data_IF_022681462244
#
_entry.id   IF_022681462244
#
_cell.length_a   1.000
_cell.length_b   1.000
_cell.length_c   1.000
_cell.angle_alpha   90.00
_cell.angle_beta   90.00
_cell.angle_gamma   90.00
#
_symmetry.space_group_name_H-M   'P 1'
#
loop_
_entity.id
_entity.type
_entity.pdbx_description
1 polymer ?
#
# COMPACT_ATOMS: atom_id res chain seq x y z
N UNK A 1 9.21 -6.93 -30.57
CA UNK A 1 9.03 -7.33 -29.24
C UNK A 1 7.94 -6.51 -28.84
N UNK A 2 6.95 -7.15 -28.95
CA UNK A 2 5.41 -7.15 -28.56
C UNK A 2 5.09 -6.83 -26.92
N UNK A 3 4.31 -5.61 -26.96
CA UNK A 3 3.76 -4.39 -25.93
C UNK A 3 2.97 -6.05 -25.35
N UNK A 4 3.03 -5.88 -24.12
CA UNK A 4 1.64 -6.85 -23.38
C UNK A 4 0.52 -6.03 -22.84
N UNK A 5 0.48 -5.01 -23.30
CA UNK A 5 -1.04 -4.23 -22.96
C UNK A 5 -1.22 -3.62 -24.56
N UNK A 6 -1.85 -3.49 -25.60
CA UNK A 6 -1.99 -2.97 -26.49
C UNK A 6 -2.42 -1.47 -26.58
N UNK A 7 -2.99 -1.10 -25.43
CA UNK A 7 -3.55 0.22 -24.99
C UNK A 7 -3.24 0.75 -24.39
N UNK A 8 -1.50 0.52 -23.58
CA UNK A 8 -0.74 1.84 -23.00
C UNK A 8 -0.05 2.66 -23.83
N UNK A 9 -0.38 3.60 -23.87
CA UNK A 9 0.27 4.66 -24.65
C UNK A 9 1.04 4.81 -23.25
N UNK A 10 2.46 4.96 -23.34
CA UNK A 10 3.67 4.93 -22.55
C UNK A 10 3.50 6.61 -22.86
N UNK A 11 3.16 7.33 -21.82
CA UNK A 11 3.72 8.70 -21.59
C UNK A 11 4.92 8.94 -20.73
N UNK A 12 6.00 8.77 -20.94
CA UNK A 12 7.49 8.98 -20.39
C UNK A 12 7.09 9.52 -18.68
N UNK A 13 7.01 8.11 -17.90
CA UNK A 13 6.85 9.00 -16.21
C UNK A 13 7.96 9.92 -16.05
N UNK A 14 8.12 11.04 -15.78
CA UNK A 14 9.41 12.14 -15.26
C UNK A 14 9.98 10.80 -14.36
N UNK A 15 9.86 9.63 -14.29
CA UNK A 15 10.85 8.87 -13.18
C UNK A 15 11.98 8.27 -13.97
N UNK A 16 11.67 8.65 -15.67
CA UNK A 16 12.52 8.05 -16.60
C UNK A 16 14.06 9.28 -16.64
N UNK A 17 14.33 9.45 -15.68
CA UNK A 17 15.54 10.36 -14.91
C UNK A 17 16.24 9.38 -14.16
N UNK A 18 15.77 8.28 -13.79
CA UNK A 18 16.82 7.48 -13.30
C UNK A 18 17.09 6.17 -13.91
N UNK A 19 17.85 6.12 -15.19
CA UNK A 19 18.52 5.21 -15.72
C UNK A 19 19.29 5.50 -17.16
N UNK A 20 18.19 5.55 -18.28
CA UNK A 20 18.74 5.73 -19.80
C UNK A 20 19.66 6.81 -20.04
N UNK A 21 20.32 6.85 -20.93
CA UNK A 21 21.11 7.80 -21.63
C UNK A 21 20.42 7.94 -22.78
N UNK A 22 19.27 9.39 -22.41
CA UNK A 22 18.62 9.98 -23.52
C UNK A 22 19.12 9.97 -24.88
N UNK A 23 18.38 9.68 -26.06
CA UNK A 23 19.72 10.13 -27.03
C UNK A 23 19.90 11.73 -27.69
N UNK A 24 21.30 11.65 -28.26
CA UNK A 24 21.62 13.16 -27.81
C UNK A 24 21.08 14.04 -29.22
N UNK A 25 19.67 14.04 -29.37
CA UNK A 25 18.51 14.51 -30.62
C UNK A 25 17.54 14.95 -29.81
N UNK A 26 17.63 14.80 -28.81
CA UNK A 26 16.11 15.53 -28.31
C UNK A 26 15.88 16.87 -27.89
N UNK A 27 14.88 18.17 -29.45
CA UNK A 27 15.09 19.32 -28.83
C UNK A 27 13.90 19.50 -28.02
N UNK A 28 13.99 21.10 -27.31
CA UNK A 28 13.65 21.14 -26.01
C UNK A 28 12.38 21.70 -25.84
N UNK A 29 11.37 20.79 -24.84
CA UNK A 29 10.75 21.03 -24.17
C UNK A 29 10.87 20.65 -22.45
N UNK A 30 10.93 21.46 -21.50
CA UNK A 30 11.72 21.22 -20.26
C UNK A 30 10.50 20.54 -19.50
N UNK A 31 11.14 19.53 -17.91
CA UNK A 31 9.61 19.09 -16.88
C UNK A 31 8.91 20.13 -16.89
N UNK A 32 8.60 21.40 -16.74
CA UNK A 32 7.48 22.24 -16.55
C UNK A 32 6.62 22.41 -17.67
N UNK A 33 7.46 22.58 -19.15
CA UNK A 33 6.86 22.75 -19.72
C UNK A 33 5.97 21.37 -20.53
N UNK A 34 6.36 20.15 -20.21
CA UNK A 34 5.74 18.82 -20.08
C UNK A 34 4.69 19.12 -19.25
N UNK A 35 5.02 19.28 -17.80
CA UNK A 35 3.64 19.24 -16.64
C UNK A 35 2.61 20.33 -17.39
N UNK A 36 2.72 21.51 -18.33
CA UNK A 36 1.98 22.54 -18.32
C UNK A 36 1.26 22.13 -19.81
N UNK A 37 1.98 21.23 -20.87
CA UNK A 37 1.31 20.62 -21.57
C UNK A 37 0.25 19.48 -21.88
N UNK A 38 0.64 19.03 -20.21
CA UNK A 38 -0.08 17.92 -20.15
C UNK A 38 -1.31 18.09 -18.93
N UNK A 39 -1.24 19.52 -18.89
CA UNK A 39 -2.35 20.13 -18.21
C UNK A 39 -3.21 20.69 -18.98
N UNK A 40 -2.32 21.40 -20.29
CA UNK A 40 -3.58 21.63 -21.76
C UNK A 40 -3.69 21.47 -22.37
N UNK A 41 -3.45 19.79 -22.37
CA UNK A 41 -4.32 18.50 -23.39
C UNK A 41 -5.37 18.15 -22.37
N UNK A 42 -4.86 18.03 -20.80
CA UNK A 42 -6.17 17.59 -19.91
C UNK A 42 -7.17 18.22 -20.10
N UNK A 43 -7.15 19.97 -20.34
CA UNK A 43 -8.02 21.05 -19.91
C UNK A 43 -8.95 21.35 -21.47
N UNK A 44 -7.98 20.75 -22.27
CA UNK A 44 -8.59 21.24 -23.70
C UNK A 44 -9.19 19.90 -24.19
N UNK A 45 -8.86 18.73 -23.46
CA UNK A 45 -9.70 17.59 -23.27
C UNK A 45 -11.63 17.44 -22.70
N UNK A 46 -11.29 18.68 -21.49
CA UNK A 46 -12.59 19.41 -20.94
C UNK A 46 -13.18 20.03 -21.78
N UNK A 47 -13.10 20.96 -22.39
CA UNK A 47 -13.39 21.73 -23.22
C UNK A 47 -14.04 21.56 -24.82
N UNK A 48 -12.81 20.08 -25.16
CA UNK A 48 -13.65 19.92 -26.57
C UNK A 48 -14.75 18.78 -26.22
N UNK A 49 -16.12 19.31 -27.04
CA UNK A 49 -17.23 18.13 -27.19
C UNK A 49 -16.77 16.90 -27.83
N UNK A 50 -15.83 16.55 -28.61
CA UNK A 50 -15.59 15.24 -29.05
C UNK A 50 -15.97 14.45 -28.10
N UNK A 51 -16.98 13.53 -29.11
CA UNK A 51 -17.62 12.42 -28.21
C UNK A 51 -16.37 11.37 -28.69
N UNK A 52 -16.41 11.14 -27.29
CA UNK A 52 -15.17 10.21 -27.09
C UNK A 52 -15.00 8.88 -27.87
N UNK A 53 -14.80 8.08 -28.68
CA UNK A 53 -15.11 6.92 -29.76
C UNK A 53 -14.01 5.97 -28.02
N UNK A 54 -15.00 5.42 -28.18
CA UNK A 54 -15.92 4.44 -26.71
C UNK A 54 -14.47 3.30 -27.02
N UNK A 55 -13.25 3.38 -27.93
CA UNK A 55 -12.66 1.97 -27.56
C UNK A 55 -11.72 2.45 -27.48
N UNK A 56 -10.88 2.28 -25.75
CA UNK A 56 -9.64 1.67 -25.26
C UNK A 56 -9.34 2.21 -23.91
N UNK A 57 -9.41 1.22 -23.34
CA UNK A 57 -8.84 1.44 -21.70
C UNK A 57 -7.39 1.94 -22.07
N UNK A 58 -7.17 3.76 -21.23
CA UNK A 58 -6.08 4.36 -21.61
C UNK A 58 -5.42 4.21 -20.26
N UNK A 59 -4.11 4.11 -19.93
CA UNK A 59 -3.89 4.38 -19.17
C UNK A 59 -2.77 5.72 -19.02
N UNK A 60 -2.89 6.36 -18.04
CA UNK A 60 -1.81 7.25 -18.37
C UNK A 60 -0.94 7.71 -16.79
N UNK A 61 0.25 8.32 -17.31
CA UNK A 61 1.28 8.28 -15.85
C UNK A 61 1.34 10.30 -16.13
N UNK A 62 1.78 10.19 -14.58
CA UNK A 62 2.04 12.40 -14.27
C UNK A 62 2.50 11.93 -13.33
N UNK A 63 3.04 13.11 -12.79
CA UNK A 63 3.92 13.41 -11.71
C UNK A 63 2.84 14.34 -11.31
N UNK A 64 1.88 15.14 -11.58
CA UNK A 64 1.29 16.04 -11.16
C UNK A 64 0.74 15.88 -9.79
N UNK A 65 0.48 16.97 -8.79
CA UNK A 65 -0.09 17.05 -7.52
C UNK A 65 -1.96 16.38 -7.67
N UNK A 66 -2.45 16.12 -6.53
CA UNK A 66 -3.99 15.75 -6.79
C UNK A 66 -4.74 17.15 -7.20
N UNK A 67 -3.84 18.05 -6.47
CA UNK A 67 -5.16 19.36 -6.91
C UNK A 67 -4.71 19.80 -8.00
N UNK A 68 -4.07 19.15 -8.85
CA UNK A 68 -4.18 19.89 -10.46
C UNK A 68 -4.53 18.99 -11.77
N UNK A 69 -4.89 17.44 -10.52
CA UNK A 69 -6.08 16.25 -11.33
C UNK A 69 -7.49 16.54 -10.98
N UNK A 70 -8.24 16.37 -11.89
CA UNK A 70 -10.08 16.52 -12.15
C UNK A 70 -10.13 15.24 -11.14
N UNK A 71 -9.91 15.12 -10.04
CA UNK A 71 -10.19 14.37 -9.10
C UNK A 71 -12.14 14.23 -8.60
N UNK A 72 -12.55 15.65 -8.39
CA UNK A 72 -13.77 16.25 -7.93
C UNK A 72 -14.83 16.39 -9.13
N UNK A 73 -14.45 16.04 -10.49
CA UNK A 73 -15.52 16.66 -11.96
C UNK A 73 -16.38 15.84 -12.05
N UNK A 74 -17.34 15.96 -12.83
CA UNK A 74 -18.01 15.14 -13.56
C UNK A 74 -17.74 14.26 -14.38
N UNK A 75 -16.14 14.28 -15.09
CA UNK A 75 -15.82 13.38 -15.61
C UNK A 75 -15.16 12.39 -14.83
N UNK A 76 -15.53 11.24 -14.86
CA UNK A 76 -14.89 10.01 -13.87
C UNK A 76 -13.47 9.63 -14.11
N UNK A 77 -12.30 10.20 -13.57
CA UNK A 77 -11.11 10.02 -13.81
C UNK A 77 -11.04 8.05 -13.18
N UNK A 78 -10.84 7.29 -14.12
CA UNK A 78 -10.15 6.00 -13.20
C UNK A 78 -9.19 6.14 -11.96
N UNK A 79 -8.98 4.36 -11.81
CA UNK A 79 -8.71 4.08 -10.63
C UNK A 79 -7.30 5.20 -10.66
N UNK A 80 -6.53 5.38 -9.99
CA UNK A 80 -4.84 6.19 -9.53
C UNK A 80 -3.98 5.78 -8.64
N UNK A 81 -3.13 4.53 -9.07
CA UNK A 81 -1.91 4.62 -8.43
C UNK A 81 -0.97 5.37 -8.24
N UNK A 82 -0.63 5.71 -6.35
CA UNK A 82 0.23 6.17 -6.50
C UNK A 82 1.44 5.78 -6.08
N UNK A 83 2.74 5.68 -6.66
CA UNK A 83 3.98 4.67 -6.58
C UNK A 83 4.97 5.81 -5.60
N UNK A 84 5.05 5.84 -4.51
CA UNK A 84 5.67 6.31 -3.53
C UNK A 84 6.75 5.25 -3.07
N UNK A 85 8.17 6.20 -2.91
CA UNK A 85 9.30 5.43 -1.97
C UNK A 85 9.14 6.54 -1.26
N UNK A 86 10.32 5.90 -0.03
CA UNK A 86 11.37 6.71 1.33
C UNK A 86 11.73 8.40 0.83
N UNK A 87 11.15 9.93 1.12
CA UNK A 87 10.94 10.87 0.21
C UNK A 87 12.31 11.03 0.99
N UNK A 88 13.25 10.57 1.36
CA UNK A 88 14.50 10.67 1.70
C UNK A 88 15.34 10.22 0.55
N UNK A 89 15.14 8.86 0.09
CA UNK A 89 15.61 8.34 -1.01
C UNK A 89 15.33 9.09 -2.08
N UNK A 90 13.82 9.39 -2.15
CA UNK A 90 13.75 10.15 -3.55
C UNK A 90 14.33 11.63 -3.78
N UNK A 91 14.61 12.19 -2.79
CA UNK A 91 15.46 13.85 -2.22
C UNK A 91 16.58 13.41 -2.95
N UNK A 92 17.60 12.47 -1.81
CA UNK A 92 18.63 12.38 -2.26
C UNK A 92 19.30 11.74 -4.36
N UNK A 93 17.81 11.10 -4.68
CA UNK A 93 18.27 10.47 -6.37
C UNK A 93 18.21 11.88 -6.77
N UNK A 94 17.17 12.89 -6.83
CA UNK A 94 17.73 14.24 -7.55
C UNK A 94 18.66 14.49 -7.61
N UNK A 95 19.93 14.18 -6.71
CA UNK A 95 21.30 15.10 -7.01
C UNK A 95 21.57 14.81 -8.33
N UNK A 96 21.96 13.20 -9.12
CA UNK A 96 22.59 13.17 -10.22
C UNK A 96 21.38 13.99 -11.17
N UNK A 97 20.30 14.23 -11.19
CA UNK A 97 19.16 15.15 -11.96
C UNK A 97 19.43 16.17 -11.85
N UNK A 98 20.10 16.92 -10.45
CA UNK A 98 20.11 17.98 -10.61
C UNK A 98 21.43 18.25 -11.33
N UNK A 99 22.31 17.36 -11.53
CA UNK A 99 24.07 17.71 -12.07
C UNK A 99 23.93 17.51 -13.33
N UNK A 100 22.51 16.91 -14.42
CA UNK A 100 22.25 16.44 -15.79
C UNK A 100 21.83 17.73 -16.11
N UNK A 101 21.01 18.22 -15.19
CA UNK A 101 19.88 19.78 -15.58
C UNK A 101 20.63 20.75 -15.73
N UNK A 102 22.10 20.80 -14.35
CA UNK A 102 22.88 22.24 -14.75
C UNK A 102 23.72 22.01 -15.86
N UNK A 103 24.31 20.88 -16.34
CA UNK A 103 25.24 20.75 -17.70
C UNK A 103 23.90 21.29 -18.56
N UNK A 104 23.45 20.61 -19.03
CA UNK A 104 22.08 21.06 -20.01
C UNK A 104 21.90 22.61 -19.76
N UNK A 105 21.64 23.25 -18.84
CA UNK A 105 21.27 24.85 -18.90
C UNK A 105 23.16 25.55 -19.16
N UNK A 106 24.04 24.69 -18.59
CA UNK A 106 25.39 25.97 -18.77
C UNK A 106 25.70 25.48 -20.72
N UNK A 107 25.34 24.47 -20.72
CA UNK A 107 25.71 24.34 -22.37
C UNK A 107 24.38 25.18 -22.86
N UNK A 108 23.61 25.80 -22.66
CA UNK A 108 22.81 26.84 -23.42
C UNK A 108 22.75 28.30 -23.18
N UNK A 109 24.01 28.50 -21.88
CA UNK A 109 24.21 29.78 -22.43
C UNK A 109 23.40 30.64 -21.03
N UNK A 110 22.16 30.02 -20.52
CA UNK A 110 21.70 30.45 -19.74
C UNK A 110 22.28 30.82 -18.46
N UNK A 111 22.23 32.84 -18.79
CA UNK A 111 23.70 33.07 -17.74
C UNK A 111 22.76 33.34 -16.50
N UNK A 112 23.09 32.29 -15.64
CA UNK A 112 22.45 32.14 -14.21
C UNK A 112 23.03 30.97 -13.56
N UNK A 113 23.20 29.99 -14.13
CA UNK A 113 23.81 28.77 -13.87
C UNK A 113 25.66 28.60 -13.75
N UNK A 114 26.19 29.75 -13.87
CA UNK A 114 27.30 29.35 -14.01
C UNK A 114 28.35 30.04 -12.62
N UNK A 115 28.52 29.04 -11.91
CA UNK A 115 28.93 29.13 -10.98
C UNK A 115 28.96 28.29 -9.76
N UNK A 116 27.94 27.28 -10.23
CA UNK A 116 28.08 26.28 -9.17
C UNK A 116 28.97 24.80 -9.55
N UNK A 117 30.09 24.49 -8.87
CA UNK A 117 30.81 23.41 -9.11
C UNK A 117 30.08 21.76 -9.40
N UNK A 118 30.28 20.50 -9.07
CA UNK A 118 29.59 19.76 -9.30
C UNK A 118 29.30 19.98 -7.27
N UNK A 119 28.18 19.65 -7.11
CA UNK A 119 27.26 19.76 -5.79
C UNK A 119 27.67 18.71 -4.78
N UNK A 120 28.83 18.46 -3.94
CA UNK A 120 29.10 17.08 -3.05
C UNK A 120 26.89 17.53 -2.80
N UNK A 121 27.20 15.98 -1.74
CA UNK A 121 25.65 15.79 -1.04
C UNK A 121 24.96 16.31 -0.32
N UNK A 122 26.03 17.38 0.38
CA UNK A 122 25.58 18.21 1.63
C UNK A 122 25.51 19.14 0.96
N UNK A 123 26.16 19.93 -0.10
CA UNK A 123 25.27 21.38 -0.78
C UNK A 123 24.40 21.51 -1.53
N UNK A 124 23.87 20.26 -2.03
CA UNK A 124 22.63 19.45 -2.60
C UNK A 124 21.62 19.38 -1.28
N UNK A 125 21.94 19.03 -0.38
CA UNK A 125 21.12 18.70 0.58
C UNK A 125 20.31 20.21 1.23
N UNK A 126 22.00 21.19 1.38
CA UNK A 126 21.17 22.10 1.69
C UNK A 126 20.23 23.03 0.75
N UNK A 127 20.95 23.09 -0.77
CA UNK A 127 19.99 23.82 -1.35
C UNK A 127 19.08 23.30 -1.83
N UNK A 128 18.45 22.14 -1.12
CA UNK A 128 17.13 21.21 -1.17
C UNK A 128 16.31 21.91 -0.27
N UNK A 129 16.39 22.33 0.67
CA UNK A 129 16.10 22.61 2.15
C UNK A 129 15.84 24.15 2.40
N UNK A 130 17.21 24.94 1.33
CA UNK A 130 16.51 26.20 0.95
C UNK A 130 16.13 26.93 -0.38
N UNK A 131 15.31 25.44 -1.00
CA UNK A 131 14.69 25.42 -1.83
C UNK A 131 15.47 26.44 -3.38
N UNK A 132 16.24 26.22 -3.21
CA UNK A 132 17.43 26.63 -4.43
C UNK A 132 17.79 25.58 -5.61
N UNK A 133 16.99 24.19 -5.32
CA UNK A 133 17.48 23.18 -5.91
C UNK A 133 16.03 22.47 -6.40
N UNK A 134 15.11 22.48 -5.74
CA UNK A 134 13.77 21.72 -5.42
C UNK A 134 13.51 21.80 -6.89
N UNK A 135 12.41 20.81 -7.87
CA UNK A 135 12.42 21.49 -9.15
C UNK A 135 10.69 21.50 -9.04
N UNK A 136 10.25 21.32 -7.32
CA UNK A 136 8.43 21.80 -6.92
C UNK A 136 8.91 22.02 -5.37
N UNK A 137 9.78 21.58 -4.20
CA UNK A 137 9.74 22.27 -2.92
C UNK A 137 8.40 21.72 -2.29
N UNK A 138 7.59 21.08 -2.91
CA UNK A 138 6.18 20.43 -2.41
C UNK A 138 6.32 19.26 -2.34
N UNK A 139 7.16 18.34 -2.46
CA UNK A 139 7.31 16.48 -2.52
C UNK A 139 6.55 16.46 -1.37
N UNK A 140 6.52 16.58 -0.21
CA UNK A 140 6.63 16.69 1.38
C UNK A 140 5.04 16.86 1.36
N UNK A 141 4.45 18.12 0.82
CA UNK A 141 2.84 18.35 0.65
C UNK A 141 2.20 17.52 0.11
N UNK A 142 2.92 17.27 -1.38
CA UNK A 142 2.35 16.47 -2.63
C UNK A 142 2.26 15.12 -2.14
N UNK A 143 2.85 14.10 -1.48
CA UNK A 143 2.68 13.33 -0.66
C UNK A 143 1.45 13.23 0.11
N UNK A 144 1.82 14.24 0.74
CA UNK A 144 0.83 14.46 2.20
C UNK A 144 -0.87 14.46 1.40
N UNK A 145 -1.01 15.00 0.47
CA UNK A 145 -2.30 15.08 0.24
C UNK A 145 -2.79 13.83 -0.74
N UNK A 146 -1.81 13.17 -1.05
CA UNK A 146 -2.04 12.27 -1.73
C UNK A 146 -2.36 10.99 -0.44
N UNK A 147 -1.82 10.62 0.46
CA UNK A 147 -3.11 10.47 1.66
C UNK A 147 -3.82 10.74 1.93
N UNK A 148 -4.72 11.94 1.58
CA UNK A 148 -5.43 12.73 2.20
C UNK A 148 -6.61 12.09 1.40
N UNK A 149 -5.91 11.97 -0.48
CA UNK A 149 -7.01 11.58 -1.28
C UNK A 149 -7.35 9.74 -1.44
N UNK A 150 -6.39 9.36 -1.04
CA UNK A 150 -6.63 7.56 -0.82
C UNK A 150 -7.56 7.24 0.30
N UNK A 151 -7.50 8.03 1.18
CA UNK A 151 -8.54 8.49 2.51
C UNK A 151 -9.68 8.49 2.18
N UNK A 152 -10.10 9.51 1.12
CA UNK A 152 -11.19 10.13 1.28
C UNK A 152 -11.94 9.20 -0.07
N UNK A 153 -10.99 8.77 -1.21
CA UNK A 153 -11.47 7.69 -1.86
C UNK A 153 -10.71 6.30 -2.40
N UNK A 154 -10.47 5.40 -1.44
CA UNK A 154 -10.07 4.44 -1.41
C UNK A 154 -9.79 3.34 -2.14
N UNK A 155 -11.37 3.66 -3.06
CA UNK A 155 -11.44 2.34 -4.27
C UNK A 155 -11.12 3.37 -5.72
N UNK A 156 -10.82 4.47 -5.33
CA UNK A 156 -10.10 5.26 -6.45
C UNK A 156 -8.95 5.47 -6.35
N UNK A 157 -7.98 6.15 -5.69
CA UNK A 157 -6.73 6.05 -5.21
C UNK A 157 -6.23 5.31 -3.99
N UNK A 158 -4.82 4.49 -4.61
CA UNK A 158 -4.10 3.53 -3.43
C UNK A 158 -3.05 3.91 -3.63
N UNK A 159 -2.29 4.28 -2.85
CA UNK A 159 -0.88 4.43 -2.37
C UNK A 159 0.25 2.89 -2.42
N UNK A 160 0.96 2.86 -3.27
CA UNK A 160 1.77 1.59 -3.48
C UNK A 160 3.51 1.84 -2.83
N UNK A 161 3.81 1.29 -1.95
CA UNK A 161 5.32 1.47 -2.02
C UNK A 161 6.33 0.91 -2.94
N UNK A 162 7.10 1.73 -3.29
CA UNK A 162 7.99 1.35 -4.77
C UNK A 162 9.27 -0.04 -3.66
N UNK A 163 9.64 0.18 -2.66
CA UNK A 163 9.91 -0.51 -1.51
C UNK A 163 9.27 -2.12 -1.65
N UNK A 164 7.87 -2.46 -1.35
CA UNK A 164 7.25 -3.72 -2.03
C UNK A 164 7.29 -4.17 -3.13
N UNK A 165 7.56 -3.62 -3.98
CA UNK A 165 7.76 -4.36 -5.37
C UNK A 165 9.33 -4.93 -5.25
N UNK A 166 10.13 -4.50 -4.52
CA UNK A 166 11.41 -5.30 -4.38
C UNK A 166 11.01 -6.14 -3.12
N UNK A 167 11.45 -6.05 -2.24
CA UNK A 167 10.76 -7.13 -1.09
C UNK A 167 9.83 -8.52 -1.20
N UNK A 168 8.98 -7.77 -1.77
CA UNK A 168 7.75 -8.98 -1.97
C UNK A 168 6.76 -8.66 -3.33
N UNK A 169 7.71 -8.73 -4.19
CA UNK A 169 7.13 -8.38 -5.68
C UNK A 169 5.58 -9.06 -5.76
N UNK A 170 5.56 -10.11 -5.90
CA UNK A 170 4.47 -11.32 -5.74
C UNK A 170 3.40 -10.55 -5.47
N UNK A 171 3.47 -10.17 -3.99
CA UNK A 171 2.24 -9.93 -3.08
C UNK A 171 2.07 -8.00 -3.11
N UNK A 172 3.06 -7.19 -3.79
CA UNK A 172 2.77 -5.94 -4.27
C UNK A 172 1.90 -5.97 -5.80
N UNK A 173 2.23 -6.77 -6.31
CA UNK A 173 1.67 -6.83 -7.63
C UNK A 173 0.14 -7.46 -7.41
N UNK A 174 -0.17 -8.23 -6.49
CA UNK A 174 -1.64 -8.68 -6.56
C UNK A 174 -2.54 -7.89 -5.90
N UNK A 175 -1.69 -6.34 -4.80
CA UNK A 175 -2.61 -5.94 -4.45
C UNK A 175 -2.55 -4.73 -5.05
N UNK A 176 -1.45 -4.28 -6.42
CA UNK A 176 -2.35 -3.60 -7.79
C UNK A 176 -2.72 -3.86 -8.75
N UNK A 177 -2.82 -5.55 -8.80
CA UNK A 177 -3.91 -5.94 -9.51
C UNK A 177 -5.56 -5.81 -8.89
N UNK A 178 -5.40 -6.35 -7.50
CA UNK A 178 -6.89 -6.60 -7.04
C UNK A 178 -7.37 -4.72 -7.05
N UNK A 179 -6.30 -3.63 -6.70
CA UNK A 179 -6.81 -2.11 -6.99
C UNK A 179 -7.18 -2.00 -8.19
N UNK A 180 -6.53 -2.27 -9.41
CA UNK A 180 -7.17 -2.23 -10.72
C UNK A 180 -8.17 -3.28 -10.86
N UNK A 181 -8.67 -4.22 -10.62
CA UNK A 181 -9.95 -5.56 -10.70
C UNK A 181 -9.38 -6.02 -11.51
N UNK A 182 -8.28 -6.78 -11.69
CA UNK A 182 -7.58 -7.58 -12.50
C UNK A 182 -7.85 -8.90 -11.75
N UNK A 183 -8.29 -9.53 -11.94
CA UNK A 183 -8.38 -11.16 -11.45
C UNK A 183 -6.85 -11.93 -11.04
N UNK A 184 -7.06 -12.10 -9.65
CA UNK A 184 -5.89 -12.98 -9.31
C UNK A 184 -5.56 -14.09 -10.55
N UNK A 185 -6.57 -14.76 -10.83
CA UNK A 185 -6.06 -15.99 -11.54
C UNK A 185 -6.20 -15.64 -12.79
N UNK A 186 -5.63 -14.20 -13.27
CA UNK A 186 -5.51 -13.70 -14.47
C UNK A 186 -4.23 -13.92 -15.16
N UNK A 187 -4.18 -14.33 -16.83
CA UNK A 187 -2.64 -14.81 -17.18
C UNK A 187 -1.59 -13.54 -17.48
N UNK A 188 -2.29 -12.65 -17.48
CA UNK A 188 -1.87 -11.23 -17.14
C UNK A 188 -0.84 -11.00 -16.22
N UNK A 189 -1.62 -11.36 -14.95
CA UNK A 189 -0.64 -10.88 -13.34
C UNK A 189 0.46 -11.82 -13.48
N UNK A 190 0.10 -13.09 -13.47
CA UNK A 190 1.15 -13.90 -13.59
C UNK A 190 2.08 -13.66 -14.11
N UNK A 191 2.18 -12.82 -15.53
CA UNK A 191 3.37 -12.70 -16.57
C UNK A 191 3.62 -11.24 -15.86
N UNK A 192 3.02 -10.80 -15.49
CA UNK A 192 3.31 -9.51 -14.99
C UNK A 192 4.76 -9.61 -13.77
N UNK A 193 4.23 -10.65 -12.52
CA UNK A 193 4.99 -11.10 -11.66
C UNK A 193 6.05 -12.07 -11.92
N UNK A 194 5.90 -13.02 -13.13
CA UNK A 194 7.05 -13.47 -13.58
C UNK A 194 8.33 -12.68 -14.65
N UNK A 195 7.61 -11.92 -15.12
CA UNK A 195 8.47 -10.31 -15.44
C UNK A 195 9.40 -9.86 -14.58
N UNK A 196 8.54 -8.94 -13.28
CA UNK A 196 8.93 -8.61 -12.26
C UNK A 196 10.32 -9.07 -11.73
N UNK A 197 9.73 -10.52 -11.40
CA UNK A 197 10.77 -11.51 -10.50
C UNK A 197 12.16 -11.53 -11.57
N UNK A 198 11.62 -12.19 -13.06
CA UNK A 198 13.05 -12.09 -14.03
C UNK A 198 13.83 -10.41 -13.77
N UNK A 199 13.56 -9.35 -13.43
CA UNK A 199 14.16 -7.96 -13.44
C UNK A 199 15.15 -8.23 -12.06
N UNK A 200 14.30 -8.55 -11.11
CA UNK A 200 14.63 -8.47 -9.47
C UNK A 200 16.42 -8.70 -9.77
N UNK A 201 17.27 -9.34 -10.21
CA UNK A 201 18.59 -9.52 -10.32
C UNK A 201 19.36 -8.56 -10.91
N UNK A 202 18.65 -7.66 -11.97
CA UNK A 202 19.19 -6.60 -12.25
C UNK A 202 18.79 -5.61 -11.95
N UNK A 203 17.99 -5.64 -10.53
CA UNK A 203 17.58 -4.07 -10.40
C UNK A 203 16.37 -3.54 -10.68
N UNK A 204 15.35 -3.67 -10.13
CA UNK A 204 13.88 -2.55 -10.54
C UNK A 204 13.60 -1.47 -11.36
N UNK A 205 14.86 -0.61 -10.48
CA UNK A 205 14.56 0.59 -10.18
C UNK A 205 16.18 1.07 -10.60
N UNK A 206 16.97 0.57 -9.76
CA UNK A 206 18.01 0.94 -9.73
C UNK A 206 19.23 0.02 -10.20
N UNK A 207 19.81 -0.79 -11.49
CA UNK A 207 20.62 -1.68 -11.17
C UNK A 207 22.16 -1.36 -10.79
N UNK A 208 22.28 -2.18 -9.41
CA UNK A 208 23.51 -2.57 -9.04
C UNK A 208 24.02 -3.43 -9.37
N UNK A 209 25.40 -3.90 -9.27
CA UNK A 209 25.40 -4.96 -9.27
C UNK A 209 26.62 -5.36 -8.35
N UNK A 210 26.27 -4.46 -7.48
CA UNK A 210 27.33 -4.69 -6.19
C UNK A 210 26.76 -4.72 -4.62
N UNK A 211 24.88 -4.67 -4.82
CA UNK A 211 24.38 -4.23 -3.89
C UNK A 211 22.40 -4.49 -4.02
N UNK A 212 21.79 -5.41 -3.07
CA UNK A 212 20.98 -5.62 -3.50
C UNK A 212 19.97 -4.18 -3.12
N UNK A 213 18.98 -4.08 -4.33
CA UNK A 213 18.30 -2.98 -4.38
C UNK A 213 17.87 -2.43 -3.22
N UNK A 214 16.83 -3.50 -2.08
CA UNK A 214 16.74 -3.11 -1.00
C UNK A 214 17.54 -2.07 -0.19
N UNK A 215 18.87 -2.77 0.16
CA UNK A 215 20.05 -2.32 1.12
C UNK A 215 20.74 -0.66 0.04
N UNK A 216 20.04 -1.04 -1.02
CA UNK A 216 20.64 0.45 -2.14
C UNK A 216 20.22 1.69 -1.56
N UNK A 217 18.48 1.39 -1.25
CA UNK A 217 17.50 2.28 -0.52
C UNK A 217 17.44 2.83 0.72
N UNK A 218 18.15 1.88 1.59
CA UNK A 218 18.57 2.08 2.99
C UNK A 218 19.61 2.72 2.96
N UNK A 219 20.78 2.38 2.30
CA UNK A 219 22.00 3.04 2.53
C UNK A 219 21.94 4.81 1.83
N UNK A 220 21.20 4.88 0.54
CA UNK A 220 20.89 6.34 0.23
C UNK A 220 20.04 6.80 1.28
N UNK A 221 19.08 6.11 2.19
CA UNK A 221 18.32 7.03 2.92
C UNK A 221 19.54 7.38 4.50
N UNK A 222 20.23 6.48 4.82
CA UNK A 222 21.13 7.12 5.52
C UNK A 222 22.19 7.70 5.23
N UNK A 223 22.46 7.75 4.27
CA UNK A 223 23.02 9.31 3.44
C UNK A 223 22.80 10.50 3.86
N UNK A 224 21.31 10.31 3.47
CA UNK A 224 20.53 11.73 4.06
C UNK A 224 20.35 12.34 5.38
N UNK A 225 20.53 11.54 6.32
CA UNK A 225 20.39 11.56 7.71
C UNK A 225 22.14 11.73 8.09
N UNK A 226 22.79 11.11 7.44
CA UNK A 226 24.23 11.98 7.43
C UNK A 226 24.46 13.23 7.58
N UNK A 227 24.20 13.50 5.65
CA UNK A 227 24.15 14.38 5.50
C UNK A 227 23.40 16.09 6.40
N UNK A 228 21.88 15.36 6.90
CA UNK A 228 21.20 16.25 7.16
C UNK A 228 21.85 16.48 8.52
N UNK A 229 22.28 15.60 9.40
CA UNK A 229 22.84 15.89 10.81
C UNK A 229 24.36 16.67 10.77
N UNK A 230 25.01 16.99 9.40
CA UNK A 230 25.98 17.92 9.31
C UNK A 230 25.72 19.28 8.66
N UNK A 231 24.41 19.44 8.49
CA UNK A 231 23.80 20.79 8.24
C UNK A 231 23.25 21.60 9.35
N UNK A 232 23.67 22.95 9.55
CA UNK A 232 23.44 23.96 10.57
C UNK A 232 21.38 23.59 11.53
N UNK A 233 21.14 23.74 12.41
CA UNK A 233 20.34 23.12 12.98
C UNK A 233 18.79 24.37 12.40
N UNK A 234 19.32 24.94 11.73
CA UNK A 234 17.66 26.36 11.12
C UNK A 234 17.42 24.93 10.02
N UNK A 235 18.52 24.75 8.96
CA UNK A 235 18.52 23.46 8.11
C UNK A 235 17.22 22.49 8.67
N UNK A 236 18.03 21.37 9.82
CA UNK A 236 16.86 20.30 10.38
C UNK A 236 16.07 20.99 10.52
N UNK A 237 15.95 22.10 11.65
CA UNK A 237 14.29 22.67 11.75
C UNK A 237 13.68 23.13 10.76
N UNK A 238 14.30 23.17 9.43
CA UNK A 238 13.09 23.34 8.10
C UNK A 238 12.63 21.88 7.78
N UNK A 239 13.99 21.17 7.36
CA UNK A 239 13.21 19.46 7.37
C UNK A 239 11.55 19.38 8.55
N UNK A 240 12.24 19.20 9.53
CA UNK A 240 11.27 18.80 10.69
C UNK A 240 9.70 19.48 10.41
N UNK A 241 10.03 20.95 9.90
CA UNK A 241 8.66 21.68 9.79
C UNK A 241 7.96 20.79 8.51
N UNK A 242 8.83 20.57 7.38
CA UNK A 242 8.44 20.22 6.28
C UNK A 242 8.05 18.66 6.52
N UNK A 243 7.77 17.79 7.50
CA UNK A 243 7.56 16.14 7.80
C UNK A 243 6.59 16.66 9.23
N UNK A 244 6.37 17.83 9.76
CA UNK A 244 5.42 18.01 11.16
C UNK A 244 4.07 17.51 10.76
N UNK A 245 3.48 17.34 9.63
CA UNK A 245 1.93 16.60 9.62
C UNK A 245 2.04 15.44 9.37
N UNK A 246 3.57 14.39 9.01
CA UNK A 246 3.29 13.13 8.45
C UNK A 246 2.54 12.39 9.49
N UNK A 247 2.87 12.17 11.08
CA UNK A 247 2.48 11.76 11.86
C UNK A 247 1.26 11.68 11.87
N UNK A 248 0.06 12.48 11.52
CA UNK A 248 -0.91 12.88 11.40
C UNK A 248 -2.12 12.04 9.88
N UNK A 249 -0.97 11.95 9.13
CA UNK A 249 -1.46 11.39 7.62
C UNK A 249 -2.38 10.57 8.31
N UNK A 250 -3.76 10.30 7.23
CA UNK A 250 -4.32 9.04 7.57
C UNK A 250 -4.05 7.80 7.32
N UNK A 251 -3.16 7.51 5.72
CA UNK A 251 -2.09 6.31 5.82
C UNK A 251 -1.53 5.97 6.95
N UNK A 252 -1.28 4.84 7.54
CA UNK A 252 -1.15 4.77 8.70
C UNK A 252 0.67 4.16 8.63
N UNK A 253 1.04 3.94 7.04
CA UNK A 253 2.47 3.80 6.98
C UNK A 253 3.15 5.10 6.27
N UNK A 254 2.26 5.70 5.69
CA UNK A 254 2.97 7.25 6.06
C UNK A 254 3.24 7.72 7.21
N UNK A 255 2.25 7.62 7.81
CA UNK A 255 2.21 8.06 9.73
C UNK A 255 3.35 7.59 10.31
N UNK A 256 3.43 6.01 9.96
CA UNK A 256 4.67 5.40 10.78
C UNK A 256 5.55 6.13 10.44
N UNK A 257 5.87 6.15 8.83
CA UNK A 257 7.07 6.79 8.56
C UNK A 257 7.81 8.27 8.45
N UNK A 258 6.52 9.06 8.79
CA UNK A 258 6.45 10.03 8.90
C UNK A 258 7.10 10.61 10.69
N UNK A 259 6.49 9.49 11.82
CA UNK A 259 7.12 9.55 13.58
C UNK A 259 8.54 9.11 13.02
N UNK A 260 9.42 7.88 11.84
CA UNK A 260 10.28 7.97 11.82
C UNK A 260 11.64 9.16 11.10
N UNK A 261 10.87 10.28 10.55
CA UNK A 261 11.26 11.18 9.91
C UNK A 261 11.53 11.85 10.76
N UNK A 262 10.62 12.40 11.52
CA UNK A 262 10.73 13.25 12.79
C UNK A 262 11.80 12.97 13.79
N UNK A 263 12.01 11.69 14.03
CA UNK A 263 13.02 10.96 14.95
C UNK A 263 14.68 10.91 14.34
N UNK A 264 14.95 11.52 13.03
CA UNK A 264 15.90 11.52 12.71
C UNK A 264 16.40 9.49 12.61
N UNK A 265 15.35 8.58 12.42
CA UNK A 265 15.95 7.05 12.11
C UNK A 265 15.73 6.89 11.04
N UNK A 266 16.42 5.42 11.06
CA UNK A 266 16.02 4.32 9.92
C UNK A 266 15.06 3.89 10.11
N UNK A 267 14.34 4.01 8.95
CA UNK A 267 12.60 3.21 8.90
C UNK A 267 13.15 1.86 8.15
N UNK A 268 12.91 0.93 8.52
CA UNK A 268 12.57 -0.34 7.87
C UNK A 268 11.04 -1.00 8.04
N UNK A 269 10.45 -0.99 6.74
CA UNK A 269 8.75 -1.18 7.19
C UNK A 269 9.31 -2.69 7.40
N UNK A 270 8.25 -3.29 8.49
CA UNK A 270 8.13 -4.72 8.47
C UNK A 270 7.45 -5.44 7.68
N UNK A 271 7.98 -6.88 7.60
CA UNK A 271 8.15 -7.75 6.24
C UNK A 271 5.82 -7.58 5.94
N UNK A 272 5.48 -7.65 7.14
CA UNK A 272 3.75 -7.43 6.53
C UNK A 272 3.23 -6.88 6.35
N UNK A 273 3.87 -5.22 5.52
CA UNK A 273 3.23 -4.23 5.54
C UNK A 273 3.08 -4.44 3.84
N UNK A 274 3.68 -5.38 3.11
CA UNK A 274 3.15 -5.38 1.81
C UNK A 274 1.62 -6.38 1.18
N UNK A 275 1.85 -7.30 2.75
CA UNK A 275 0.37 -8.07 2.31
C UNK A 275 -0.34 -7.13 3.34
N UNK A 276 -0.32 -6.43 4.15
CA UNK A 276 -1.18 -5.34 4.75
C UNK A 276 -2.47 -4.75 3.46
N UNK A 277 -1.17 -3.84 3.00
CA UNK A 277 -1.26 -2.78 1.71
C UNK A 277 -2.20 -3.09 0.50
N UNK A 278 -1.48 -4.54 0.18
CA UNK A 278 -2.57 -5.57 -0.36
C UNK A 278 -3.51 -6.20 -0.09
N UNK A 279 -4.11 -6.21 1.11
CA UNK A 279 -5.28 -6.42 1.90
C UNK A 279 -5.11 -7.84 1.88
N UNK A 280 -4.10 -8.42 2.13
CA UNK A 280 -3.80 -10.16 1.79
C UNK A 280 -3.90 -10.71 3.05
N UNK A 281 -2.80 -9.58 4.19
CA UNK A 281 -2.42 -9.82 5.46
C UNK A 281 -3.30 -10.58 6.79
N UNK A 282 -2.83 -11.40 7.26
CA UNK A 282 -3.45 -11.96 8.60
C UNK A 282 -3.00 -11.37 9.96
N UNK A 283 -4.10 -11.07 10.18
CA UNK A 283 -3.46 -10.11 11.70
C UNK A 283 -2.89 -11.37 12.90
N UNK A 284 -1.41 -10.81 13.17
CA UNK A 284 -1.26 -11.37 14.42
C UNK A 284 -2.23 -11.28 15.73
N UNK A 285 -2.06 -12.77 16.34
CA UNK A 285 -3.02 -12.92 17.19
C UNK A 285 -2.65 -12.27 18.51
N UNK A 286 -1.24 -11.77 18.68
CA UNK A 286 -0.49 -11.64 19.78
C UNK A 286 -0.41 -9.85 19.72
N UNK A 287 -0.27 -9.12 18.76
CA UNK A 287 -0.08 -7.87 19.22
C UNK A 287 -0.84 -6.98 19.55
N UNK A 288 -2.10 -7.00 19.38
CA UNK A 288 -3.43 -6.29 19.93
C UNK A 288 -3.34 -6.72 21.48
N UNK A 289 -2.76 -7.56 22.01
CA UNK A 289 -2.60 -7.52 23.55
C UNK A 289 -0.79 -7.35 24.01
N UNK A 290 -0.41 -6.42 23.00
CA UNK A 290 1.33 -6.40 23.52
C UNK A 290 2.12 -7.32 24.04
N UNK A 291 1.93 -8.29 23.60
CA UNK A 291 2.70 -9.83 23.65
C UNK A 291 3.19 -9.86 22.70
N UNK A 292 3.45 -9.78 21.40
CA UNK A 292 4.57 -9.95 20.44
C UNK A 292 5.49 -9.54 20.65
N UNK A 293 6.40 -10.91 20.92
CA UNK A 293 7.87 -11.16 20.86
C UNK A 293 8.77 -10.42 19.65
N UNK A 294 8.17 -10.84 18.29
CA UNK A 294 8.83 -10.58 16.81
C UNK A 294 8.64 -9.24 16.84
N UNK A 295 8.13 -8.17 17.29
CA UNK A 295 8.29 -7.07 16.90
C UNK A 295 7.80 -6.61 15.34
N UNK A 296 8.84 -6.09 15.19
CA UNK A 296 8.73 -5.53 13.55
C UNK A 296 9.34 -7.24 12.46
N UNK A 297 9.96 -8.03 12.54
CA UNK A 297 10.16 -9.29 12.23
C UNK A 297 8.84 -10.39 12.33
N UNK A 298 7.75 -9.61 12.88
CA UNK A 298 6.93 -10.38 12.61
C UNK A 298 6.17 -10.66 11.53
N UNK A 299 5.82 -12.50 11.25
CA UNK A 299 5.34 -12.59 9.71
C UNK A 299 3.63 -12.22 9.70
N UNK A 300 3.09 -11.89 11.15
CA UNK A 300 1.54 -11.37 10.99
C UNK A 300 1.30 -9.96 11.47
N UNK A 301 0.21 -9.42 10.32
CA UNK A 301 -0.13 -8.00 10.80
C UNK A 301 -0.32 -7.20 11.78
N UNK A 302 0.31 -6.12 11.63
CA UNK A 302 0.50 -5.92 13.21
C UNK A 302 -0.28 -4.01 13.59
N UNK A 303 -1.14 -4.23 12.06
CA UNK A 303 -2.17 -3.13 11.91
C UNK A 303 -2.72 -2.63 13.11
N UNK A 304 -3.22 -1.51 13.56
CA UNK A 304 -4.02 -1.05 15.03
C UNK A 304 -5.17 -1.17 14.40
N UNK A 305 -5.87 -1.44 13.41
CA UNK A 305 -7.08 -1.50 12.52
C UNK A 305 -7.37 -3.35 12.50
N UNK A 306 -6.61 -4.10 13.12
CA UNK A 306 -7.16 -5.13 13.73
C UNK A 306 -7.39 -5.16 15.26
N UNK A 307 -8.85 -6.28 14.90
CA UNK A 307 -9.23 -6.00 16.29
C UNK A 307 -8.52 -7.71 16.75
N UNK A 308 -7.97 -8.03 18.64
CA UNK A 308 -7.67 -9.23 19.01
C UNK A 308 -8.62 -9.98 18.91
N UNK A 309 -8.38 -11.01 18.08
CA UNK A 309 -9.04 -12.39 18.19
C UNK A 309 -9.66 -12.79 19.26
N UNK A 310 -10.53 -13.11 18.96
CA UNK A 310 -11.51 -13.53 19.98
C UNK A 310 -11.25 -14.62 20.40
N UNK A 311 -10.69 -14.85 22.23
CA UNK A 311 -10.45 -15.20 23.18
C UNK A 311 -10.15 -16.68 22.14
N UNK A 312 -9.06 -17.87 21.65
CA UNK A 312 -9.42 -18.96 21.24
C UNK A 312 -9.86 -19.82 22.28
N UNK A 313 -11.08 -20.67 22.74
CA UNK A 313 -11.59 -21.26 23.38
C UNK A 313 -10.72 -21.88 24.06
N UNK A 314 -10.36 -22.43 25.50
CA UNK A 314 -9.46 -23.21 25.97
C UNK A 314 -9.38 -24.55 25.48
N UNK A 315 -8.52 -25.46 25.86
CA UNK A 315 -8.54 -26.62 25.28
C UNK A 315 -9.92 -27.24 26.05
N UNK A 316 -10.06 -27.06 27.30
CA UNK A 316 -11.44 -27.62 28.26
C UNK A 316 -12.77 -27.44 27.63
N UNK A 317 -12.71 -26.05 27.20
CA UNK A 317 -13.67 -25.41 26.19
C UNK A 317 -13.96 -26.03 24.58
N UNK A 318 -12.92 -26.06 24.33
CA UNK A 318 -12.97 -27.21 23.02
C UNK A 318 -13.02 -28.70 22.90
N UNK A 319 -12.76 -29.02 23.75
CA UNK A 319 -13.15 -30.19 24.35
C UNK A 319 -14.60 -30.80 24.72
N UNK A 320 -15.20 -29.20 25.01
CA UNK A 320 -16.44 -29.55 25.98
C UNK A 320 -17.71 -29.01 24.22
N UNK A 321 -16.85 -28.48 23.77
CA UNK A 321 -17.55 -28.45 22.47
C UNK A 321 -17.92 -29.72 21.74
N UNK A 322 -17.00 -30.46 21.45
CA UNK A 322 -16.86 -31.81 20.69
C UNK A 322 -17.86 -32.43 21.40
N UNK A 323 -17.66 -32.62 22.78
CA UNK A 323 -18.31 -33.20 23.40
C UNK A 323 -20.03 -33.37 23.21
N UNK A 324 -20.07 -31.86 23.28
CA UNK A 324 -21.65 -31.56 22.50
C UNK A 324 -22.24 -32.08 21.50
N UNK A 325 -21.51 -31.51 20.34
CA UNK A 325 -21.41 -31.66 18.85
C UNK A 325 -21.76 -33.25 18.57
N UNK A 326 -20.80 -34.25 19.69
CA UNK A 326 -20.94 -35.61 19.18
C UNK A 326 -22.02 -36.10 20.02
N UNK A 327 -22.77 -35.72 21.11
CA UNK A 327 -24.04 -36.45 21.55
C UNK A 327 -25.05 -35.56 20.43
N UNK A 328 -24.74 -34.59 20.28
CA UNK A 328 -25.95 -33.79 18.79
C UNK A 328 -26.23 -34.89 17.66
N UNK A 329 -24.94 -35.24 17.33
CA UNK A 329 -25.26 -35.85 16.31
C UNK A 329 -25.41 -37.12 16.34
N UNK A 330 -25.30 -38.01 17.66
CA UNK A 330 -25.57 -39.15 18.23
C UNK A 330 -26.97 -39.18 18.60
N UNK A 331 -27.62 -38.31 18.94
CA UNK A 331 -29.27 -37.48 18.96
C UNK A 331 -29.58 -37.96 17.79
N UNK A 332 -29.36 -36.87 16.74
CA UNK A 332 -29.52 -36.71 15.20
C UNK A 332 -29.91 -38.30 14.72
N UNK A 333 -28.91 -39.29 14.66
CA UNK A 333 -28.83 -40.17 13.99
C UNK A 333 -29.93 -41.11 14.80
N UNK A 334 -29.95 -41.37 15.84
CA UNK A 334 -31.06 -42.12 16.43
C UNK A 334 -32.39 -41.64 15.83
N UNK A 335 -32.54 -40.21 16.08
CA UNK A 335 -33.83 -39.84 15.45
C UNK A 335 -34.24 -40.24 14.12
N UNK A 336 -33.61 -40.23 13.54
CA UNK A 336 -33.56 -40.90 11.80
C UNK A 336 -33.70 -42.05 11.41
N UNK A 337 -33.07 -43.28 13.10
CA UNK A 337 -33.69 -44.25 12.70
C UNK A 337 -34.54 -44.94 12.80
N UNK A 338 -35.40 -43.69 14.23
CA UNK A 338 -36.78 -44.23 14.90
C UNK A 338 -37.90 -44.02 13.90
N UNK A 339 -37.05 -42.84 13.26
CA UNK A 339 -38.12 -42.42 11.79
C UNK A 339 -38.64 -43.29 10.85
N UNK A 340 -37.41 -43.80 10.49
CA UNK A 340 -37.43 -44.98 9.53
C UNK A 340 -37.95 -46.48 9.67
N UNK A 341 -37.83 -46.52 10.98
CA UNK A 341 -39.12 -47.81 11.68
C UNK A 341 -40.44 -47.89 11.82
N UNK A 342 -41.29 -46.71 11.86
CA UNK A 342 -42.12 -46.13 12.27
C UNK A 342 -43.07 -46.67 10.84
N UNK A 343 -42.17 -46.46 9.97
CA UNK A 343 -43.10 -46.60 8.26
C UNK A 343 -43.08 -48.32 7.82
N UNK A 344 -42.97 -49.16 8.82
CA UNK A 344 -43.41 -51.00 9.18
C UNK A 344 -44.18 -51.09 9.88
N UNK A 345 -45.44 -50.50 10.17
CA UNK A 345 -46.02 -50.89 10.81
C UNK A 345 -47.23 -51.73 9.94
N UNK A 346 -47.68 -53.31 10.46
CA UNK A 346 -48.91 -53.98 9.62
C UNK A 346 -50.03 -53.78 10.29
N UNK A 347 -50.86 -53.26 9.64
CA UNK A 347 -52.20 -53.34 10.26
C UNK A 347 -52.36 -54.55 11.41
N UNK A 348 -52.92 -54.13 12.58
CA UNK A 348 -53.65 -55.02 13.15
C UNK A 348 -54.52 -54.14 14.50
N UNK A 349 -56.09 -54.31 14.19
CA UNK A 349 -56.71 -53.85 15.64
C UNK A 349 -56.79 -54.94 16.23
N UNK A 350 -57.08 -53.96 17.52
CA UNK A 350 -58.36 -54.32 18.87
C UNK A 350 -57.65 -53.24 19.88
N UNK A 351 -59.36 -52.88 20.12
CA UNK A 351 -59.77 -52.11 21.58
C UNK A 351 -59.33 -51.91 23.17
N UNK A 352 -59.08 -50.88 23.29
CA UNK A 352 -59.88 -50.41 24.36
C UNK A 352 -59.16 -50.43 25.92
N UNK A 353 -58.49 -49.83 26.48
CA UNK A 353 -59.32 -49.25 27.94
C UNK A 353 -59.26 -48.48 28.23
N UNK A 354 -59.51 -47.77 29.42
CA UNK A 354 -59.55 -46.19 29.93
C UNK A 354 -58.83 -45.77 31.33
N UNK A 355 -58.12 -44.64 31.49
CA UNK A 355 -58.53 -44.01 32.85
C UNK A 355 -57.36 -44.33 33.59
N UNK A 356 -56.57 -43.16 34.27
CA UNK A 356 -56.95 -42.42 35.57
C UNK A 356 -55.62 -41.98 35.75
N UNK A 357 -56.23 -40.47 36.17
CA UNK A 357 -55.47 -39.53 37.08
C UNK A 357 -53.51 -39.06 37.01
N UNK A 358 -53.97 -37.58 37.13
CA UNK A 358 -53.38 -36.86 37.91
C UNK A 358 -51.88 -37.33 39.18
N UNK A 359 -51.06 -36.24 38.71
CA UNK A 359 -49.79 -36.36 39.74
C UNK A 359 -48.80 -35.02 39.65
N UNK A 360 -49.24 -33.63 40.06
CA UNK A 360 -48.72 -32.43 40.15
C UNK A 360 -47.62 -32.81 41.16
N UNK A 361 -46.16 -32.51 40.93
CA UNK A 361 -45.24 -32.28 42.16
C UNK A 361 -44.03 -31.14 41.73
N UNK A 362 -44.46 -30.03 41.91
CA UNK A 362 -43.47 -28.88 42.99
C UNK A 362 -42.10 -28.58 42.32
N UNK A 363 -41.88 -27.28 42.00
CA UNK A 363 -40.51 -26.76 42.09
C UNK A 363 -40.16 -26.32 43.54
N UNK A 364 -38.42 -26.70 43.64
CA UNK A 364 -37.46 -26.48 44.49
C UNK A 364 -36.82 -25.49 43.97
N UNK A 365 -36.42 -24.43 44.55
CA UNK A 365 -35.07 -23.49 43.65
C UNK A 365 -33.86 -23.87 45.15
N UNK A 366 -32.81 -23.88 44.46
CA UNK A 366 -31.62 -23.52 45.96
C UNK A 366 -31.16 -22.24 45.70
N UNK A 367 -30.59 -21.98 46.94
CA UNK A 367 -29.73 -20.70 47.30
C UNK A 367 -28.74 -20.56 46.52
N UNK A 368 -28.00 -19.33 46.47
CA UNK A 368 -26.80 -18.61 45.98
C UNK A 368 -25.76 -18.74 47.29
N UNK A 369 -24.20 -19.40 46.48
CA UNK A 369 -23.17 -18.82 47.51
C UNK A 369 -22.63 -17.31 46.64
N UNK A 370 -22.71 -16.59 47.60
CA UNK A 370 -21.24 -15.56 47.65
C UNK A 370 -20.23 -16.23 48.20
N UNK A 371 -18.82 -16.11 47.71
CA UNK A 371 -18.35 -16.17 48.89
C UNK A 371 -16.61 -14.99 48.31
N UNK A 372 -16.51 -14.03 48.91
CA UNK A 372 -14.48 -13.56 48.97
C UNK A 372 -14.44 -12.88 47.53
#
# INVERSE_FOLDING_TARGET
MTRLFPNIQVLEPLFALAGDPLPADASPGGPVEGACAFRQRMLEMETSQEELSRSGNRCLFTLLPPWLLPMNGARRFGKTAVFLADPRYLIMRQLKMWEIFKTCMAKKGISGCQGYGALDESEFLRAYLEQDCSLSGEEMQRLSRWAVEEHRQPGKVKIFFVEDFVAEPDVALRGLARFLGVPDESEVLHQAIKKLEGLRPHGLFFPRQDMLELQHFLTITMDFELRLAELPNKLQGVWQDRVSMWPQLPNLRLATLGQSLQRHKMWVAPIWWAAHSAEICKPCSFAPRGVCRAGDDCDFCHAPSHRAPLRRPSKKERMRRLRKSMREAAEAEAEEEESLTISTSPSTASSGFAKVKLGARSRTPSPGGLLS
#
